data_IF_451476982177
#
_entry.id   IF_451476982177
#
_cell.length_a   1.000
_cell.length_b   1.000
_cell.length_c   1.000
_cell.angle_alpha   90.00
_cell.angle_beta   90.00
_cell.angle_gamma   90.00
#
_symmetry.space_group_name_H-M   'P 1'
#
loop_
_entity.id
_entity.type
_entity.pdbx_description
1 polymer ?
#
# COMPACT_ATOMS: atom_id res chain seq x y z
N UNK A 1 46.93 37.97 56.62
CA UNK A 1 47.73 36.49 55.87
C UNK A 1 47.00 35.21 55.90
N UNK A 2 45.96 34.77 55.84
CA UNK A 2 45.27 33.34 56.14
C UNK A 2 44.47 33.50 54.81
N UNK A 3 44.64 32.73 53.59
CA UNK A 3 44.04 32.43 52.33
C UNK A 3 42.91 31.59 52.68
N UNK A 4 41.72 31.74 52.36
CA UNK A 4 40.51 31.46 52.83
C UNK A 4 40.25 30.22 51.16
N UNK A 5 40.36 28.87 51.23
CA UNK A 5 40.71 28.24 49.58
C UNK A 5 38.99 28.62 49.51
N UNK A 6 38.36 28.66 48.66
CA UNK A 6 37.34 28.45 47.73
C UNK A 6 37.42 26.97 46.78
N UNK A 7 36.95 26.12 47.71
CA UNK A 7 36.86 24.69 46.57
C UNK A 7 35.60 24.62 45.91
N UNK A 8 35.89 25.46 45.40
CA UNK A 8 34.74 25.71 43.97
C UNK A 8 34.46 23.59 43.46
N UNK A 9 33.18 23.84 43.65
CA UNK A 9 32.20 22.37 43.14
C UNK A 9 32.01 22.68 42.17
N UNK A 10 32.98 21.97 40.92
CA UNK A 10 32.83 21.82 39.46
C UNK A 10 31.16 20.90 39.76
N UNK A 11 30.10 21.54 38.57
CA UNK A 11 29.47 20.56 37.80
C UNK A 11 30.42 19.71 37.01
N UNK A 12 29.94 18.69 37.29
CA UNK A 12 29.80 17.21 36.41
C UNK A 12 29.07 17.58 34.87
N UNK A 13 29.44 18.11 34.47
CA UNK A 13 28.79 18.37 33.16
C UNK A 13 29.05 16.95 32.41
N UNK A 14 28.49 15.80 32.10
CA UNK A 14 28.01 14.62 31.67
C UNK A 14 27.15 14.95 30.58
N UNK A 15 28.26 15.15 29.27
CA UNK A 15 27.76 15.18 27.49
C UNK A 15 27.41 13.64 27.42
N UNK A 16 26.64 13.40 26.02
CA UNK A 16 25.57 12.47 25.91
C UNK A 16 25.48 11.54 26.48
N UNK A 17 23.94 11.53 26.04
CA UNK A 17 23.52 10.72 25.12
C UNK A 17 21.88 10.74 24.99
N UNK A 18 21.30 11.88 24.11
CA UNK A 18 20.24 11.71 23.85
C UNK A 18 20.17 10.19 22.34
N UNK A 19 19.93 9.69 22.63
CA UNK A 19 19.50 8.39 21.91
C UNK A 19 17.78 8.62 21.40
N UNK A 20 17.19 9.67 21.05
CA UNK A 20 15.62 9.63 20.34
C UNK A 20 16.03 8.42 19.68
N UNK A 21 15.26 7.06 20.10
CA UNK A 21 14.84 6.18 19.98
C UNK A 21 13.49 5.97 18.91
N UNK A 22 14.01 5.90 17.35
CA UNK A 22 12.99 6.36 16.17
C UNK A 22 12.19 4.49 16.46
N UNK A 23 11.31 4.13 17.50
CA UNK A 23 11.06 2.94 16.90
C UNK A 23 9.60 3.38 17.08
N UNK A 24 9.42 3.69 15.52
CA UNK A 24 8.33 4.04 14.72
C UNK A 24 8.18 3.34 13.29
N UNK A 25 8.10 2.01 13.51
CA UNK A 25 8.38 1.22 12.58
C UNK A 25 7.19 0.50 12.51
N UNK A 26 5.86 0.99 11.40
CA UNK A 26 5.12 -0.16 11.24
C UNK A 26 4.07 -0.80 12.24
N UNK A 27 3.15 0.07 12.69
CA UNK A 27 1.41 -0.19 12.91
C UNK A 27 0.85 -0.03 11.78
N UNK A 28 0.80 -0.69 10.65
CA UNK A 28 -0.30 -0.26 9.50
C UNK A 28 -1.86 -1.26 9.95
N UNK A 29 -2.50 -0.02 10.95
CA UNK A 29 -3.60 -0.96 11.43
C UNK A 29 -4.13 0.64 10.52
N UNK A 30 -3.92 1.17 10.05
CA UNK A 30 -4.15 2.68 9.21
C UNK A 30 -5.01 1.63 8.00
N UNK A 31 -6.34 0.75 7.90
CA UNK A 31 -6.51 -0.38 6.99
C UNK A 31 -7.57 0.92 6.38
N UNK A 32 -7.20 2.20 5.36
CA UNK A 32 -7.89 2.12 4.94
C UNK A 32 -9.47 2.00 4.19
N UNK A 33 -10.77 1.90 4.24
CA UNK A 33 -11.51 0.98 4.30
C UNK A 33 -11.16 1.30 2.48
N UNK A 34 -11.46 -0.33 2.25
CA UNK A 34 -11.63 -0.58 0.78
C UNK A 34 -12.63 -1.66 0.73
N UNK A 35 -13.16 -1.49 -0.43
CA UNK A 35 -14.36 -2.59 -1.26
C UNK A 35 -13.38 -4.22 -1.03
N UNK A 36 -14.18 -5.15 -0.26
CA UNK A 36 -13.14 -6.54 -0.22
C UNK A 36 -13.39 -7.10 -1.82
N UNK A 37 -12.40 -7.84 -1.99
CA UNK A 37 -12.18 -7.98 -3.38
C UNK A 37 -11.81 -9.85 -3.91
N UNK A 38 -12.44 -10.71 -4.66
CA UNK A 38 -12.01 -11.71 -4.26
C UNK A 38 -10.20 -11.76 -5.20
N UNK A 39 -9.56 -12.52 -4.92
CA UNK A 39 -8.00 -12.40 -4.87
C UNK A 39 -7.34 -13.73 -4.70
N UNK A 40 -6.06 -14.32 -5.38
CA UNK A 40 -5.59 -15.08 -4.85
C UNK A 40 -3.86 -14.96 -5.68
N UNK A 41 -2.91 -15.83 -5.00
CA UNK A 41 -1.41 -16.12 -5.43
C UNK A 41 -1.71 -16.56 -6.37
N UNK A 42 -0.65 -16.61 -7.92
CA UNK A 42 -0.53 -17.15 -8.89
C UNK A 42 -0.93 -18.68 -8.65
N UNK A 43 -0.30 -18.95 -7.42
CA UNK A 43 0.45 -20.59 -7.03
C UNK A 43 -0.95 -21.05 -6.54
N UNK A 44 -2.05 -20.58 -5.74
CA UNK A 44 -3.12 -21.00 -5.18
C UNK A 44 -4.18 -21.33 -5.93
N UNK A 45 -4.90 -22.32 -5.94
CA UNK A 45 -6.69 -22.72 -7.70
C UNK A 45 -7.48 -21.84 -7.24
N UNK A 46 -7.64 -21.71 -5.49
CA UNK A 46 -9.08 -20.78 -5.15
C UNK A 46 -9.20 -19.50 -4.93
N UNK A 47 -9.94 -18.79 -5.29
CA UNK A 47 -9.97 -17.01 -5.08
C UNK A 47 -10.45 -16.76 -3.57
N UNK A 48 -10.48 -15.85 -2.96
CA UNK A 48 -10.58 -15.80 -1.36
C UNK A 48 -11.04 -14.22 -1.48
N UNK A 49 -11.60 -13.85 -0.45
CA UNK A 49 -12.41 -12.30 -0.36
C UNK A 49 -11.67 -11.52 0.96
N UNK A 50 -10.12 -11.28 0.28
CA UNK A 50 -9.20 -11.08 1.05
C UNK A 50 -8.18 -9.44 0.68
N UNK A 51 -8.28 -9.41 -0.65
CA UNK A 51 -7.67 -8.13 -1.24
C UNK A 51 -9.41 -7.23 -0.89
N UNK A 52 -8.12 -5.35 -1.06
CA UNK A 52 -9.69 -3.96 -1.40
C UNK A 52 -9.33 -3.75 -1.98
N UNK A 53 -10.31 -2.80 -3.10
CA UNK A 53 -9.85 -1.68 -3.55
C UNK A 53 -10.35 -0.34 -3.02
N UNK A 54 -9.99 0.18 -3.74
CA UNK A 54 -10.56 1.90 -3.81
C UNK A 54 -10.06 2.20 -5.12
N UNK A 55 -11.39 2.96 -5.35
CA UNK A 55 -11.71 3.68 -6.74
C UNK A 55 -11.62 4.99 -6.47
N UNK A 56 -11.21 5.95 -7.90
CA UNK A 56 -11.52 7.30 -7.82
C UNK A 56 -11.34 7.27 -9.41
N UNK A 57 -12.31 8.19 -9.96
CA UNK A 57 -12.45 8.68 -11.19
C UNK A 57 -11.43 9.80 -11.42
N UNK A 58 -10.81 9.90 -12.86
CA UNK A 58 -9.79 10.84 -13.77
C UNK A 58 -10.78 10.94 -15.18
N UNK A 59 -9.61 11.84 -15.49
CA UNK A 59 -9.85 12.33 -16.58
C UNK A 59 -9.76 10.72 -18.01
N UNK A 60 -8.64 10.07 -17.49
CA UNK A 60 -8.47 8.99 -18.57
C UNK A 60 -9.50 7.60 -18.17
N UNK A 61 -9.66 7.85 -17.16
CA UNK A 61 -10.70 6.34 -16.90
C UNK A 61 -10.83 6.61 -15.27
N UNK A 62 -10.97 4.82 -14.95
CA UNK A 62 -11.24 4.71 -13.22
C UNK A 62 -10.05 4.44 -12.75
N UNK A 63 -9.62 4.85 -11.27
CA UNK A 63 -8.22 4.31 -10.84
C UNK A 63 -8.36 3.58 -10.21
N UNK A 64 -8.07 2.04 -10.11
CA UNK A 64 -8.24 1.51 -8.73
C UNK A 64 -7.23 0.82 -8.38
N UNK A 65 -6.56 1.38 -7.08
CA UNK A 65 -5.75 0.94 -5.84
C UNK A 65 -6.32 -0.46 -5.36
N UNK A 66 -5.76 -1.32 -5.38
CA UNK A 66 -5.95 -2.98 -5.14
C UNK A 66 -4.43 -2.89 -4.29
N UNK A 67 -4.93 -3.75 -2.90
CA UNK A 67 -4.30 -3.70 -1.78
C UNK A 67 -4.02 -5.78 -1.61
N UNK A 68 -3.33 -6.05 -1.60
CA UNK A 68 -2.93 -7.34 -1.25
C UNK A 68 -2.76 -7.80 0.07
N UNK A 69 -3.24 -8.56 1.02
CA UNK A 69 -2.98 -8.88 2.43
C UNK A 69 -1.51 -9.26 3.05
N UNK A 70 -0.21 -8.70 2.20
CA UNK A 70 0.67 -8.80 2.62
C UNK A 70 1.09 -7.11 2.79
N UNK A 71 0.21 -6.52 2.55
CA UNK A 71 0.44 -4.78 2.33
C UNK A 71 0.82 -4.00 1.03
N UNK A 72 1.17 -5.01 0.35
CA UNK A 72 1.39 -5.01 -1.01
C UNK A 72 0.75 -4.34 -2.19
N UNK A 73 0.31 -3.52 -2.95
CA UNK A 73 -0.48 -2.58 -3.63
C UNK A 73 -0.51 -2.14 -5.02
N UNK A 74 -1.14 -2.62 -6.07
CA UNK A 74 -0.93 -1.92 -7.27
C UNK A 74 -2.31 -1.02 -7.49
N UNK A 75 -2.00 -0.30 -8.92
CA UNK A 75 -2.64 0.43 -9.47
C UNK A 75 -2.70 0.37 -10.45
N UNK A 76 -3.94 0.12 -11.50
CA UNK A 76 -4.81 -0.23 -12.91
C UNK A 76 -5.89 0.88 -12.86
N UNK A 77 -5.78 1.59 -14.34
CA UNK A 77 -6.75 2.26 -15.00
C UNK A 77 -7.34 1.31 -15.63
N UNK A 78 -9.05 1.40 -15.53
CA UNK A 78 -10.20 1.10 -16.78
C UNK A 78 -9.98 1.89 -17.56
N UNK A 79 -9.85 1.82 -18.16
CA UNK A 79 -9.37 2.93 -19.10
C UNK A 79 -10.91 2.95 -20.30
N UNK A 80 -11.42 3.99 -20.63
CA UNK A 80 -12.76 4.58 -21.09
C UNK A 80 -12.63 4.42 -22.53
N UNK A 81 -11.57 4.14 -23.39
CA UNK A 81 -11.55 3.58 -25.15
C UNK A 81 -11.90 2.22 -25.04
N UNK A 82 -12.14 1.50 -24.34
CA UNK A 82 -12.13 0.23 -24.45
C UNK A 82 -11.05 -0.82 -24.55
N UNK A 83 -10.13 -0.34 -24.42
CA UNK A 83 -8.88 -0.94 -24.03
C UNK A 83 -9.14 -2.29 -23.06
N UNK A 84 -9.87 -1.79 -21.26
CA UNK A 84 -10.46 -2.45 -20.63
C UNK A 84 -9.23 -2.29 -19.20
N UNK A 85 -8.47 -3.06 -18.77
CA UNK A 85 -7.43 -2.94 -17.43
C UNK A 85 -6.34 -2.69 -17.95
N UNK A 86 -5.90 -1.78 -17.82
CA UNK A 86 -4.21 -1.81 -17.85
C UNK A 86 -3.46 -1.12 -16.19
N UNK A 87 -2.19 -1.02 -16.96
CA UNK A 87 -1.44 -0.91 -15.43
C UNK A 87 -1.66 0.96 -15.23
N UNK A 88 -1.26 1.34 -14.13
CA UNK A 88 -1.10 2.60 -14.05
C UNK A 88 0.07 3.14 -13.06
N UNK A 89 0.32 4.80 -13.64
CA UNK A 89 1.54 4.72 -12.92
C UNK A 89 2.95 4.32 -13.54
N UNK A 90 3.34 3.99 -14.72
CA UNK A 90 4.38 2.57 -15.05
C UNK A 90 4.47 1.57 -14.35
N UNK A 91 3.61 1.13 -13.47
CA UNK A 91 3.74 -0.29 -13.00
C UNK A 91 4.03 -1.58 -13.85
N UNK A 92 4.42 -2.61 -13.30
CA UNK A 92 4.77 -3.83 -14.33
C UNK A 92 3.10 -4.41 -15.00
N UNK A 93 3.47 -4.85 -16.25
CA UNK A 93 2.84 -5.13 -17.09
C UNK A 93 1.40 -6.16 -16.54
N UNK A 94 0.48 -5.98 -16.55
CA UNK A 94 -0.80 -6.90 -16.60
C UNK A 94 -1.09 -7.35 -17.31
N UNK A 95 -1.33 -8.79 -16.83
CA UNK A 95 -2.10 -9.94 -17.97
C UNK A 95 -3.69 -9.81 -17.42
N UNK A 96 -4.62 -9.67 -18.40
CA UNK A 96 -6.24 -9.60 -18.24
C UNK A 96 -6.95 -10.77 -18.68
N UNK A 97 -7.47 -11.23 -18.22
CA UNK A 97 -8.38 -12.16 -18.34
C UNK A 97 -9.62 -12.03 -18.47
N UNK A 98 -10.75 -11.86 -19.57
CA UNK A 98 -12.47 -11.83 -19.16
C UNK A 98 -12.44 -12.83 -17.99
N UNK A 99 -13.69 -12.32 -17.39
CA UNK A 99 -14.22 -13.70 -16.26
C UNK A 99 -15.41 -14.01 -16.84
N UNK A 100 -16.41 -13.88 -15.82
CA UNK A 100 -17.97 -14.06 -15.93
C UNK A 100 -18.55 -13.18 -16.58
N UNK A 101 -18.16 -11.68 -16.77
CA UNK A 101 -19.19 -10.49 -17.79
C UNK A 101 -19.46 -9.79 -16.17
N UNK A 102 -19.31 -9.97 -14.97
CA UNK A 102 -19.59 -9.35 -14.14
C UNK A 102 -18.36 -8.75 -13.26
N UNK A 103 -16.94 -9.10 -13.86
CA UNK A 103 -15.21 -8.82 -13.17
C UNK A 103 -14.51 -9.33 -14.56
N UNK A 104 -13.08 -8.86 -14.57
CA UNK A 104 -12.07 -9.58 -14.86
C UNK A 104 -10.60 -9.94 -14.36
N UNK A 105 -10.45 -10.85 -14.27
CA UNK A 105 -9.59 -11.40 -13.57
C UNK A 105 -7.81 -10.83 -14.20
N UNK A 106 -7.67 -10.05 -13.52
CA UNK A 106 -5.77 -9.43 -13.69
C UNK A 106 -4.87 -9.90 -12.83
N UNK A 107 -3.92 -10.20 -13.37
CA UNK A 107 -2.52 -10.87 -12.79
C UNK A 107 -1.73 -9.82 -13.09
N UNK A 108 -0.91 -9.34 -11.54
CA UNK A 108 -0.12 -8.19 -11.89
C UNK A 108 1.21 -8.60 -10.30
N UNK A 109 1.87 -8.70 -11.03
CA UNK A 109 3.14 -9.43 -9.53
C UNK A 109 2.74 -11.50 -9.37
N UNK A 110 2.70 -11.75 -8.40
CA UNK A 110 2.47 -12.53 -7.98
C UNK A 110 1.19 -13.13 -7.93
N UNK A 111 -0.03 -11.81 -7.71
CA UNK A 111 -1.27 -12.33 -7.89
C UNK A 111 -2.09 -11.71 -8.41
N UNK A 112 -3.33 -13.16 -8.27
CA UNK A 112 -4.59 -12.28 -9.46
C UNK A 112 -5.95 -11.85 -9.04
N UNK A 113 -6.28 -10.59 -9.38
CA UNK A 113 -7.40 -9.90 -8.84
C UNK A 113 -8.49 -9.62 -9.53
N UNK A 114 -9.58 -10.39 -8.71
CA UNK A 114 -10.76 -10.45 -9.60
C UNK A 114 -11.77 -8.67 -9.65
N UNK A 115 -11.28 -8.04 -10.72
CA UNK A 115 -11.78 -6.75 -10.56
C UNK A 115 -12.96 -6.28 -11.53
N UNK A 116 -13.67 -5.58 -11.11
CA UNK A 116 -14.90 -5.10 -12.00
C UNK A 116 -14.97 -4.79 -13.43
N UNK A 117 -15.25 -5.75 -14.00
CA UNK A 117 -15.33 -5.73 -15.55
C UNK A 117 -15.87 -4.24 -15.68
N UNK A 118 -16.53 -3.43 -14.80
CA UNK A 118 -17.22 -1.97 -15.71
C UNK A 118 -17.00 -1.38 -14.54
N UNK A 119 -16.99 0.41 -14.73
CA UNK A 119 -16.99 1.71 -14.08
C UNK A 119 -18.42 1.23 -13.78
N UNK A 120 -18.76 0.73 -12.61
CA UNK A 120 -20.19 0.97 -12.11
C UNK A 120 -19.88 2.50 -11.69
N UNK A 121 -21.20 3.19 -12.46
CA UNK A 121 -21.01 4.79 -11.42
C UNK A 121 -21.83 4.85 -10.54
#
# INVERSE_FOLDING_TARGET
>A
MRVERRAGWLPRANIATAILLLAACGSSDDAIPGEPIDCRPISAGKFERICTIQRTDSPDGRVIVARAPDGGFRRFLIVRDGRGVIAADGAEPVAVRPGDGAHVDVTAGDMVYRLPAKVAS
#
